data_IF_942927035316
#
_entry.id   IF_942927035316
#
_cell.length_a   1.000
_cell.length_b   1.000
_cell.length_c   1.000
_cell.angle_alpha   90.00
_cell.angle_beta   90.00
_cell.angle_gamma   90.00
#
_symmetry.space_group_name_H-M   'P 1'
#
loop_
_entity.id
_entity.type
_entity.pdbx_description
1 polymer ?
#
# COMPACT_ATOMS: atom_id res chain seq x y z
N UNK A 1 12.49 27.69 -15.23
CA UNK A 1 13.34 29.11 -13.92
C UNK A 1 13.76 28.49 -12.73
N UNK A 2 12.67 27.31 -12.17
CA UNK A 2 13.26 27.28 -10.48
C UNK A 2 14.59 26.39 -10.38
N UNK A 3 14.63 25.49 -11.51
CA UNK A 3 15.74 24.68 -11.48
C UNK A 3 16.96 25.06 -12.09
N UNK A 4 17.09 26.33 -12.70
CA UNK A 4 18.19 26.97 -13.15
C UNK A 4 18.53 27.67 -11.28
N UNK A 5 17.45 28.74 -11.16
CA UNK A 5 17.79 29.51 -9.72
C UNK A 5 18.46 28.08 -8.57
N UNK A 6 18.21 27.25 -8.56
CA UNK A 6 18.70 26.32 -7.80
C UNK A 6 19.99 25.81 -8.04
N UNK A 7 20.30 25.75 -9.34
CA UNK A 7 21.50 24.77 -10.30
C UNK A 7 21.74 23.60 -10.67
N UNK A 8 20.20 23.10 -10.44
CA UNK A 8 19.82 21.43 -11.12
C UNK A 8 20.79 22.04 -12.53
N UNK A 9 20.48 23.03 -13.43
CA UNK A 9 21.19 22.96 -15.14
C UNK A 9 20.97 24.61 -14.86
N UNK A 10 21.52 24.22 -16.29
CA UNK A 10 22.09 25.95 -16.62
C UNK A 10 20.64 26.36 -18.02
N UNK A 11 20.93 27.77 -18.40
CA UNK A 11 20.13 28.03 -18.99
C UNK A 11 20.48 27.51 -20.73
N UNK A 12 21.72 27.26 -21.13
CA UNK A 12 22.25 26.62 -21.88
C UNK A 12 22.24 25.14 -22.22
N UNK A 13 21.62 24.51 -21.50
CA UNK A 13 21.79 22.96 -21.38
C UNK A 13 20.92 22.52 -21.91
N UNK A 14 20.91 21.95 -22.57
CA UNK A 14 19.64 21.29 -23.41
C UNK A 14 18.75 20.09 -23.32
N UNK A 15 17.81 20.06 -22.55
CA UNK A 15 16.65 19.42 -22.50
C UNK A 15 16.06 18.30 -23.76
N UNK A 16 16.57 17.15 -23.60
CA UNK A 16 16.51 16.43 -24.38
C UNK A 16 14.91 15.36 -24.30
N UNK A 17 14.44 15.04 -23.43
CA UNK A 17 13.45 14.76 -22.38
C UNK A 17 13.04 15.57 -21.25
N UNK A 18 11.64 15.88 -21.37
CA UNK A 18 10.35 15.72 -20.17
C UNK A 18 9.76 14.55 -19.76
N UNK A 19 9.27 14.73 -18.14
CA UNK A 19 8.41 13.88 -18.42
C UNK A 19 7.61 14.21 -17.31
N UNK A 20 6.31 13.92 -17.32
CA UNK A 20 5.59 14.51 -15.72
C UNK A 20 4.26 13.38 -15.40
N UNK A 21 3.77 12.91 -14.34
CA UNK A 21 3.31 11.97 -13.68
C UNK A 21 2.40 12.46 -13.18
N UNK A 22 1.10 12.62 -13.21
CA UNK A 22 0.60 13.50 -11.74
C UNK A 22 -0.17 12.07 -10.90
N UNK A 23 0.24 12.00 -9.82
CA UNK A 23 0.01 11.14 -8.62
C UNK A 23 -1.07 11.23 -8.15
N UNK A 24 -2.15 11.87 -8.02
CA UNK A 24 -3.15 12.21 -6.86
C UNK A 24 -3.41 11.76 -5.56
N UNK A 25 -2.78 10.50 -6.07
CA UNK A 25 -2.77 9.34 -4.47
C UNK A 25 -1.51 8.83 -4.29
N UNK A 26 -0.20 9.86 -4.19
CA UNK A 26 1.30 9.65 -3.75
C UNK A 26 1.48 9.35 -2.18
N UNK A 27 0.91 9.81 -1.50
CA UNK A 27 1.41 9.72 -0.25
C UNK A 27 -0.13 9.43 1.09
N UNK A 28 0.44 8.59 2.07
CA UNK A 28 -0.83 8.11 2.75
C UNK A 28 -0.24 9.39 3.99
N UNK A 29 -1.11 10.72 4.25
CA UNK A 29 -1.02 11.71 5.42
C UNK A 29 -1.83 11.28 6.22
N UNK A 30 -0.98 11.32 7.76
CA UNK A 30 -0.94 11.11 9.10
C UNK A 30 -1.67 12.34 9.83
N UNK A 31 -3.05 12.39 9.15
CA UNK A 31 -4.09 12.93 10.08
C UNK A 31 -4.39 12.97 11.62
N UNK A 32 -4.41 13.59 12.33
CA UNK A 32 -5.37 13.63 14.04
C UNK A 32 -6.68 12.56 13.78
N UNK A 33 -7.19 12.34 12.89
CA UNK A 33 -8.54 11.22 12.46
C UNK A 33 -7.95 9.81 12.59
N UNK A 34 -6.73 9.79 11.44
CA UNK A 34 -6.11 8.53 10.51
C UNK A 34 -6.64 7.40 11.68
N UNK A 35 -5.99 6.90 12.85
CA UNK A 35 -6.08 6.23 12.91
C UNK A 35 -7.77 5.39 13.61
N UNK A 36 -8.80 6.22 14.00
CA UNK A 36 -10.15 6.13 13.79
C UNK A 36 -10.45 5.72 12.90
N UNK A 37 -10.31 6.59 11.70
CA UNK A 37 -11.31 6.04 10.42
C UNK A 37 -10.46 4.79 9.70
N UNK A 38 -8.92 4.54 9.64
CA UNK A 38 -8.56 3.89 9.40
C UNK A 38 -8.90 2.09 10.17
N UNK A 39 -8.99 2.15 11.21
CA UNK A 39 -9.49 1.31 12.18
C UNK A 39 -11.28 0.51 11.92
N UNK A 40 -11.59 1.79 11.70
CA UNK A 40 -13.38 1.50 11.09
C UNK A 40 -13.53 0.79 9.38
N UNK A 41 -12.65 1.55 8.69
CA UNK A 41 -12.70 0.41 7.55
C UNK A 41 -12.20 -0.41 7.40
N UNK A 42 -10.87 -1.02 8.51
CA UNK A 42 -10.70 -2.22 8.62
C UNK A 42 -11.85 -3.26 8.85
N UNK A 43 -12.23 -2.72 9.94
CA UNK A 43 -12.88 -3.49 10.67
C UNK A 43 -13.86 -3.99 10.25
N UNK A 44 -14.86 -3.04 8.92
CA UNK A 44 -15.70 -3.26 7.94
C UNK A 44 -15.41 -4.54 7.43
N UNK A 45 -14.52 -4.04 6.91
CA UNK A 45 -14.25 -4.75 5.67
C UNK A 45 -13.48 -6.53 5.80
N UNK A 46 -13.24 -6.80 7.13
CA UNK A 46 -13.18 -7.65 7.79
C UNK A 46 -14.16 -8.71 8.12
N UNK A 47 -15.28 -8.47 8.44
CA UNK A 47 -16.35 -8.72 7.93
C UNK A 47 -16.83 -9.61 6.64
N UNK A 48 -16.48 -9.11 5.49
CA UNK A 48 -16.42 -9.42 4.10
C UNK A 48 -15.71 -10.41 3.71
N UNK A 49 -14.75 -11.05 4.90
CA UNK A 49 -13.38 -11.83 4.37
C UNK A 49 -12.13 -11.08 3.66
N UNK A 50 -12.55 -9.73 3.45
CA UNK A 50 -11.75 -9.08 3.02
C UNK A 50 -10.27 -8.67 3.54
N UNK A 51 -8.97 -9.21 3.30
CA UNK A 51 -7.81 -8.62 3.83
C UNK A 51 -7.34 -7.77 2.70
N UNK A 52 -6.52 -6.47 3.54
CA UNK A 52 -6.04 -5.81 2.95
C UNK A 52 -5.00 -6.08 3.35
N UNK A 53 -4.01 -5.40 2.30
CA UNK A 53 -2.67 -5.38 2.28
C UNK A 53 -2.07 -4.43 1.40
N UNK A 54 -0.80 -3.90 2.25
CA UNK A 54 0.32 -2.69 1.10
C UNK A 54 -0.77 -1.31 1.51
N UNK A 55 0.48 -0.14 0.84
CA UNK A 55 0.58 0.90 1.40
C UNK A 55 -0.52 1.22 1.62
N UNK A 56 -1.72 1.35 0.41
CA UNK A 56 -2.87 2.33 0.85
C UNK A 56 -4.02 1.13 0.64
N UNK A 57 -4.31 0.16 0.95
CA UNK A 57 -4.94 -0.77 1.88
C UNK A 57 -5.04 -0.46 3.00
N UNK A 58 -3.61 -0.97 3.47
CA UNK A 58 -3.56 -0.77 5.23
C UNK A 58 -3.67 0.71 5.56
N UNK A 59 -3.31 1.58 4.93
CA UNK A 59 -2.84 3.21 4.65
C UNK A 59 -2.23 3.35 5.86
N UNK A 60 -0.94 2.90 5.63
CA UNK A 60 0.27 2.74 5.62
C UNK A 60 1.55 3.46 5.34
N UNK A 61 2.19 4.39 5.92
CA UNK A 61 3.60 5.10 5.22
C UNK A 61 4.67 3.62 4.60
N UNK A 62 4.52 2.82 3.84
CA UNK A 62 5.39 1.67 2.79
C UNK A 62 6.13 2.59 1.86
N UNK A 63 7.43 1.95 1.75
CA UNK A 63 8.40 1.82 0.88
C UNK A 63 8.12 -0.11 -0.01
N UNK A 64 8.87 -0.17 -1.12
CA UNK A 64 8.18 -0.90 -2.01
C UNK A 64 8.65 -2.58 -1.27
N UNK A 65 9.83 -2.58 -0.41
CA UNK A 65 10.15 -3.67 0.54
C UNK A 65 8.95 -4.20 1.76
N UNK A 66 8.29 -2.75 2.37
CA UNK A 66 7.31 -3.17 3.05
C UNK A 66 6.12 -3.39 2.24
N UNK A 67 5.94 -2.66 1.47
CA UNK A 67 5.04 -3.74 1.14
C UNK A 67 5.11 -4.73 -0.46
N UNK A 68 5.97 -5.29 -0.49
CA UNK A 68 6.34 -6.99 -1.04
C UNK A 68 6.32 -8.03 0.75
N UNK A 69 6.87 -7.37 1.68
CA UNK A 69 6.57 -8.35 2.80
C UNK A 69 5.15 -8.40 3.02
N UNK A 70 4.21 -6.95 2.89
CA UNK A 70 2.99 -7.30 3.64
C UNK A 70 2.02 -8.20 2.59
N UNK A 71 2.51 -8.26 1.47
CA UNK A 71 1.57 -9.03 0.18
C UNK A 71 2.19 -10.35 0.27
N UNK A 72 3.08 -10.63 0.66
CA UNK A 72 3.48 -12.48 1.58
C UNK A 72 2.90 -12.59 2.82
N UNK A 73 2.97 -11.94 3.44
CA UNK A 73 1.91 -11.80 4.91
C UNK A 73 0.36 -12.31 4.73
N UNK A 74 -0.14 -11.13 3.68
CA UNK A 74 -1.10 -11.72 3.62
C UNK A 74 -1.66 -12.97 2.55
N UNK A 75 -0.29 -13.66 1.58
CA UNK A 75 -0.97 -14.91 1.23
C UNK A 75 -0.70 -16.26 1.55
N UNK A 76 0.57 -15.94 3.05
CA UNK A 76 0.31 -16.77 4.05
C UNK A 76 -0.36 -16.69 4.90
N UNK A 77 -0.90 -15.88 5.54
CA UNK A 77 -2.52 -15.92 6.10
C UNK A 77 -3.63 -16.80 5.44
N UNK A 78 -4.07 -16.61 4.09
CA UNK A 78 -5.08 -16.99 3.21
C UNK A 78 -4.99 -18.51 3.18
N UNK A 79 -3.74 -19.01 2.64
CA UNK A 79 -2.93 -20.08 2.94
C UNK A 79 -3.25 -21.16 4.40
N UNK A 80 -3.24 -20.49 4.95
CA UNK A 80 -3.25 -20.64 6.73
C UNK A 80 -4.76 -21.07 7.16
N UNK A 81 -5.56 -19.83 6.48
CA UNK A 81 -6.64 -19.97 6.73
C UNK A 81 -7.87 -21.84 6.07
N UNK A 82 -7.23 -21.70 4.65
CA UNK A 82 -7.39 -22.76 3.46
C UNK A 82 -7.00 -24.30 4.67
N UNK A 83 -6.11 -24.15 4.54
CA UNK A 83 -5.18 -25.31 5.27
C UNK A 83 -6.57 -25.53 6.56
N UNK A 84 -6.89 -25.56 7.65
CA UNK A 84 -7.24 -25.11 8.88
C UNK A 84 -8.76 -25.72 8.28
N UNK A 85 -9.43 -25.25 7.27
CA UNK A 85 -10.66 -25.73 6.52
C UNK A 85 -10.97 -27.09 6.64
N UNK A 86 -9.60 -27.08 5.15
CA UNK A 86 -9.87 -28.30 5.15
C UNK A 86 -10.19 -29.29 6.03
N UNK A 87 -8.91 -29.38 7.07
CA UNK A 87 -8.67 -30.43 8.69
C UNK A 87 -9.87 -30.27 8.80
N UNK A 88 -11.14 -29.10 8.90
CA UNK A 88 -11.93 -28.97 9.81
C UNK A 88 -13.40 -30.01 9.22
N UNK A 89 -13.52 -30.31 7.80
CA UNK A 89 -14.30 -30.54 6.97
C UNK A 89 -14.04 -32.06 7.05
N UNK A 90 -12.17 -32.41 6.41
CA UNK A 90 -12.11 -33.91 7.30
C UNK A 90 -12.18 -35.05 8.18
N UNK A 91 -12.37 -33.98 9.19
CA UNK A 91 -12.69 -34.46 10.55
C UNK A 91 -14.34 -34.82 10.86
N UNK A 92 -15.02 -34.41 10.23
CA UNK A 92 -16.52 -34.43 10.00
C UNK A 92 -17.13 -35.87 9.68
N UNK A 93 -16.24 -36.82 9.05
CA UNK A 93 -16.76 -38.06 8.80
C UNK A 93 -16.43 -38.64 9.45
#
# INVERSE_FOLDING_TARGET
>A
DDCIKVGIFNADDEVIVANEADMPYAYVVYDHARAKNVATVKQWLAQHDILLSGRYSEWEYYNSDHAFIAGKKAAETVLSARSGNDSRTAAGE
#
